data_IF_772485844301
#
_entry.id   IF_772485844301
#
_cell.length_a   1.000
_cell.length_b   1.000
_cell.length_c   1.000
_cell.angle_alpha   90.00
_cell.angle_beta   90.00
_cell.angle_gamma   90.00
#
_symmetry.space_group_name_H-M   'P 1'
#
loop_
_entity.id
_entity.type
_entity.pdbx_description
1 polymer ?
#
# COMPACT_ATOMS: atom_id res chain seq x y z
N UNK A 1 38.57 22.52 -9.34
CA UNK A 1 38.44 21.35 -9.97
C UNK A 1 36.36 21.13 -10.14
N UNK A 2 36.40 20.87 -11.16
CA UNK A 2 34.82 20.76 -11.37
C UNK A 2 33.83 19.65 -10.63
N UNK A 3 33.09 19.16 -9.56
CA UNK A 3 32.71 18.23 -9.54
C UNK A 3 31.87 17.43 -10.71
N UNK A 4 32.32 16.39 -10.94
CA UNK A 4 31.86 15.30 -12.44
C UNK A 4 30.46 14.80 -11.29
N UNK A 5 29.44 15.56 -11.44
CA UNK A 5 27.68 15.54 -11.60
C UNK A 5 27.58 14.15 -12.16
N UNK A 6 27.24 13.10 -11.25
CA UNK A 6 27.18 11.76 -11.58
C UNK A 6 25.76 11.44 -12.67
N UNK A 7 25.96 11.53 -13.78
CA UNK A 7 24.68 11.11 -14.12
C UNK A 7 24.55 9.73 -13.87
N UNK A 8 22.60 9.95 -13.11
CA UNK A 8 22.14 8.95 -12.46
C UNK A 8 22.20 7.68 -13.74
N UNK A 9 22.21 6.91 -13.55
CA UNK A 9 22.07 6.14 -14.59
C UNK A 9 20.65 5.11 -14.61
N UNK A 10 19.99 4.64 -15.38
CA UNK A 10 18.82 4.51 -15.61
C UNK A 10 18.44 3.10 -14.43
N UNK A 11 19.78 2.31 -14.26
CA UNK A 11 19.96 1.58 -12.94
C UNK A 11 19.65 1.84 -11.96
N UNK A 12 20.20 3.23 -11.46
CA UNK A 12 20.03 4.21 -10.00
C UNK A 12 18.44 4.86 -10.40
N UNK A 13 18.42 4.85 -11.21
CA UNK A 13 16.70 5.56 -11.68
C UNK A 13 15.43 3.84 -10.86
N UNK A 14 15.68 2.95 -11.52
CA UNK A 14 14.98 1.52 -11.67
C UNK A 14 15.29 1.34 -10.30
N UNK A 15 16.07 1.26 -9.59
CA UNK A 15 16.59 0.93 -8.08
C UNK A 15 15.72 2.24 -7.02
N UNK A 16 16.15 3.19 -7.23
CA UNK A 16 15.42 4.47 -6.04
C UNK A 16 14.08 4.31 -6.50
N UNK A 17 13.33 3.78 -7.82
CA UNK A 17 12.18 3.49 -7.86
C UNK A 17 11.15 2.28 -7.04
N UNK A 18 12.16 1.36 -7.21
CA UNK A 18 11.65 0.18 -6.55
C UNK A 18 11.92 -0.14 -5.13
N UNK A 19 13.16 0.23 -4.55
CA UNK A 19 13.12 0.74 -3.17
C UNK A 19 11.73 0.98 -2.05
N UNK A 20 11.02 0.35 -1.73
CA UNK A 20 10.55 0.81 -0.43
C UNK A 20 10.61 1.51 0.60
N UNK A 21 9.66 2.27 1.17
CA UNK A 21 10.16 3.37 1.84
C UNK A 21 10.08 2.66 3.63
N UNK A 22 11.13 2.33 3.58
CA UNK A 22 11.30 0.82 4.85
C UNK A 22 11.95 2.26 6.28
N UNK A 23 11.21 1.66 7.34
CA UNK A 23 11.50 2.10 8.60
C UNK A 23 11.67 1.29 9.46
N UNK A 24 13.29 1.21 10.19
CA UNK A 24 13.04 -0.35 11.16
C UNK A 24 14.52 0.54 11.80
N UNK A 25 14.79 -0.58 13.02
CA UNK A 25 16.04 -0.49 14.02
C UNK A 25 17.51 -0.73 12.95
N UNK A 26 18.24 -0.16 13.30
CA UNK A 26 19.96 -0.66 12.17
C UNK A 26 20.19 -1.18 13.69
N UNK A 27 21.02 -2.04 13.87
CA UNK A 27 21.72 -2.32 15.14
C UNK A 27 23.24 -1.42 15.40
N UNK A 28 23.35 -1.84 16.41
CA UNK A 28 24.44 -1.15 17.45
C UNK A 28 25.61 -0.95 16.51
N UNK A 29 26.65 0.10 15.99
CA UNK A 29 27.70 -0.49 15.30
C UNK A 29 28.09 -0.50 13.85
N UNK A 30 26.43 -0.12 13.33
CA UNK A 30 26.36 0.16 11.67
C UNK A 30 26.51 0.93 11.20
N UNK A 31 27.40 1.22 10.23
CA UNK A 31 28.29 2.30 9.66
C UNK A 31 27.14 2.26 8.11
N UNK A 32 26.80 3.67 8.61
CA UNK A 32 25.65 4.49 7.27
C UNK A 32 26.23 5.21 6.27
N UNK A 33 25.93 4.97 5.00
CA UNK A 33 26.42 5.94 3.64
C UNK A 33 26.82 7.12 4.47
N UNK A 34 26.15 8.17 5.31
CA UNK A 34 26.27 9.77 5.81
C UNK A 34 27.48 9.46 6.60
N UNK A 35 28.09 8.28 6.70
CA UNK A 35 29.86 8.19 8.12
C UNK A 35 29.19 8.02 9.36
N UNK A 36 27.41 8.07 9.37
CA UNK A 36 27.30 8.14 10.56
C UNK A 36 27.45 6.67 11.56
N UNK A 37 27.83 6.35 12.64
CA UNK A 37 27.97 5.03 13.50
C UNK A 37 26.63 4.93 14.27
N UNK A 38 26.26 4.01 13.99
CA UNK A 38 24.80 3.69 14.94
C UNK A 38 25.16 3.48 16.72
N UNK A 39 24.08 4.20 17.35
CA UNK A 39 25.09 4.44 19.20
C UNK A 39 24.53 3.32 19.82
N UNK A 40 25.05 2.89 20.85
CA UNK A 40 24.44 1.39 21.46
C UNK A 40 23.37 1.37 21.58
N UNK A 41 22.71 -0.01 21.13
CA UNK A 41 20.65 0.17 21.53
C UNK A 41 20.75 0.06 20.45
N UNK A 42 21.02 0.25 19.32
CA UNK A 42 20.58 0.55 18.18
C UNK A 42 19.74 1.62 17.58
N UNK A 43 19.39 2.35 16.65
CA UNK A 43 18.90 3.64 15.86
C UNK A 43 17.52 3.20 15.48
N UNK A 44 16.24 3.91 15.57
CA UNK A 44 15.30 3.65 14.65
C UNK A 44 15.37 4.86 13.48
N UNK A 45 15.40 4.49 12.50
CA UNK A 45 15.68 5.30 11.06
C UNK A 45 15.11 4.46 10.10
N UNK A 46 14.97 6.01 8.65
CA UNK A 46 14.43 5.28 7.66
C UNK A 46 15.83 5.06 6.88
N UNK A 47 15.78 3.64 6.06
CA UNK A 47 16.49 3.42 5.98
C UNK A 47 16.76 4.22 3.74
N UNK A 48 17.71 4.45 3.81
CA UNK A 48 18.54 5.26 2.68
C UNK A 48 19.24 4.50 1.65
N UNK A 49 18.93 2.67 1.70
CA UNK A 49 18.88 2.16 0.60
C UNK A 49 19.67 0.41 1.17
N UNK A 50 19.26 -0.63 0.33
CA UNK A 50 19.48 -1.95 0.46
C UNK A 50 19.85 -2.72 1.46
N UNK A 51 21.44 -2.29 1.88
CA UNK A 51 22.43 -3.00 3.03
C UNK A 51 21.51 -2.20 3.84
N UNK A 52 21.15 -1.16 4.66
CA UNK A 52 20.37 -0.30 5.52
C UNK A 52 19.18 -1.24 5.75
N UNK A 53 18.27 -1.12 4.96
CA UNK A 53 17.04 -2.75 4.90
C UNK A 53 17.41 -4.12 5.39
N UNK A 54 18.58 -4.29 4.87
CA UNK A 54 18.94 -6.04 5.25
C UNK A 54 19.52 -5.94 6.40
N UNK A 55 20.57 -5.02 7.12
CA UNK A 55 20.90 -4.82 8.52
C UNK A 55 19.80 -4.56 9.46
N UNK A 56 18.58 -4.03 9.31
CA UNK A 56 17.36 -3.83 9.83
C UNK A 56 16.97 -5.04 10.14
N UNK A 57 16.81 -6.14 9.48
CA UNK A 57 16.46 -7.52 9.60
C UNK A 57 14.56 -7.28 9.27
N UNK A 58 14.31 -8.20 10.53
CA UNK A 58 13.32 -8.34 11.37
C UNK A 58 12.04 -7.14 11.94
N UNK A 59 13.05 -6.06 11.99
CA UNK A 59 12.58 -5.01 12.51
C UNK A 59 12.57 -3.72 11.51
N UNK A 60 12.30 -4.05 10.44
CA UNK A 60 11.90 -3.48 9.00
C UNK A 60 10.56 -3.31 8.70
N UNK A 61 10.21 -2.39 8.46
CA UNK A 61 8.65 -1.79 8.10
C UNK A 61 8.46 -1.04 6.98
N UNK A 62 7.68 -2.00 6.14
CA UNK A 62 8.02 -0.98 5.01
C UNK A 62 6.40 0.11 4.93
N UNK A 63 6.63 1.46 5.10
CA UNK A 63 5.82 2.45 5.60
C UNK A 63 4.76 2.74 4.32
N UNK A 64 5.79 2.20 3.47
CA UNK A 64 4.34 3.08 1.83
C UNK A 64 3.67 1.56 1.67
N UNK A 65 4.19 0.67 1.40
CA UNK A 65 3.05 -0.64 1.67
C UNK A 65 2.12 -0.44 2.66
N UNK A 66 2.32 -0.48 3.89
CA UNK A 66 1.41 -0.20 4.93
C UNK A 66 0.43 0.66 5.05
N UNK A 67 1.22 2.20 4.49
CA UNK A 67 0.32 3.24 4.08
C UNK A 67 -0.86 3.10 3.27
N UNK A 68 -0.34 2.20 1.62
CA UNK A 68 -1.28 1.76 0.70
C UNK A 68 -2.60 0.96 0.91
N UNK A 69 -1.82 -0.23 2.10
CA UNK A 69 -3.03 -1.15 2.65
C UNK A 69 -3.85 -0.38 3.31
N UNK A 70 -3.80 0.25 4.36
CA UNK A 70 -4.41 0.74 5.14
C UNK A 70 -5.54 2.19 4.48
N UNK A 71 -4.95 2.84 3.74
CA UNK A 71 -5.34 3.82 2.56
C UNK A 71 -6.37 3.28 1.84
N UNK A 72 -6.40 1.72 1.26
CA UNK A 72 -7.06 1.13 0.77
C UNK A 72 -8.06 0.13 1.50
N UNK A 73 -8.00 0.11 2.87
CA UNK A 73 -8.87 -0.28 3.34
C UNK A 73 -10.15 0.69 4.25
N UNK A 74 -9.76 1.80 4.64
CA UNK A 74 -10.51 2.83 5.06
C UNK A 74 -11.04 3.45 3.90
N UNK A 75 -10.74 3.56 2.41
CA UNK A 75 -11.21 3.52 1.33
C UNK A 75 -12.41 2.56 0.95
N UNK A 76 -12.27 1.31 0.99
CA UNK A 76 -13.11 0.32 1.02
C UNK A 76 -14.10 0.24 2.19
N UNK A 77 -13.72 0.89 3.51
CA UNK A 77 -14.56 0.49 4.20
C UNK A 77 -15.76 1.60 4.44
N UNK A 78 -15.17 3.24 4.12
CA UNK A 78 -16.08 4.23 3.54
C UNK A 78 -17.02 4.37 2.26
N UNK A 79 -16.61 3.36 1.63
CA UNK A 79 -17.34 2.99 0.26
C UNK A 79 -18.65 1.69 0.42
N UNK A 80 -18.33 1.29 1.18
CA UNK A 80 -19.23 0.30 1.44
C UNK A 80 -20.42 0.85 2.77
N UNK A 81 -19.67 1.37 3.39
CA UNK A 81 -20.37 2.18 4.51
C UNK A 81 -21.48 3.31 4.09
N UNK A 82 -20.91 3.84 2.81
CA UNK A 82 -21.54 5.08 2.37
C UNK A 82 -22.86 4.33 1.39
N UNK A 83 -23.11 3.27 1.06
CA UNK A 83 -23.67 2.50 0.12
C UNK A 83 -24.51 2.18 0.54
N UNK A 84 -24.11 1.06 2.39
CA UNK A 84 -24.91 0.78 3.26
C UNK A 84 -26.16 1.04 3.94
N UNK A 85 -25.92 2.98 4.36
CA UNK A 85 -26.92 3.91 4.15
C UNK A 85 -27.57 4.14 3.08
N UNK A 86 -27.40 4.21 2.13
CA UNK A 86 -27.75 4.51 0.88
C UNK A 86 -28.59 3.65 0.54
N UNK A 87 -28.27 2.26 1.18
CA UNK A 87 -29.64 1.19 0.74
C UNK A 87 -31.14 1.58 0.56
N UNK A 88 -31.75 1.09 -0.10
CA UNK A 88 -33.16 1.36 -0.08
C UNK A 88 -33.77 0.25 -0.71
N UNK A 89 -34.94 -0.24 -0.54
CA UNK A 89 -35.77 -1.14 -1.04
C UNK A 89 -36.03 -0.78 -2.81
N UNK A 90 -36.00 0.28 -3.31
CA UNK A 90 -36.41 0.97 -4.91
C UNK A 90 -35.21 0.37 -5.62
N UNK A 91 -35.16 0.71 -6.64
CA UNK A 91 -34.45 -0.14 -7.76
C UNK A 91 -33.18 1.04 -7.54
N UNK A 92 -31.98 0.28 -7.55
CA UNK A 92 -31.10 1.24 -7.23
C UNK A 92 -29.93 1.31 -8.52
N UNK A 93 -29.25 2.08 -8.22
CA UNK A 93 -28.52 2.76 -9.85
C UNK A 93 -27.29 3.28 -9.77
N UNK A 94 -26.36 3.18 -10.61
CA UNK A 94 -25.38 3.47 -10.61
C UNK A 94 -24.05 2.57 -9.70
N UNK A 95 -23.79 3.17 -9.43
CA UNK A 95 -22.95 2.55 -8.31
C UNK A 95 -23.51 1.81 -7.06
N UNK A 96 -24.52 2.33 -6.69
CA UNK A 96 -25.13 1.32 -5.69
C UNK A 96 -25.24 0.29 -5.82
N UNK A 97 -25.84 -0.28 -7.65
CA UNK A 97 -25.91 -0.97 -8.04
C UNK A 97 -24.96 -2.02 -8.40
N UNK A 98 -23.89 -2.06 -8.52
CA UNK A 98 -22.73 -2.01 -8.73
C UNK A 98 -21.91 -2.87 -7.80
N UNK A 99 -22.23 -2.56 -6.25
CA UNK A 99 -22.19 -2.80 -5.48
C UNK A 99 -22.64 -3.74 -4.98
N UNK A 100 -23.89 -3.57 -4.61
CA UNK A 100 -24.87 -4.59 -4.35
C UNK A 100 -24.76 -6.18 -5.47
N UNK A 101 -24.12 -5.88 -6.80
CA UNK A 101 -24.25 -6.46 -7.32
C UNK A 101 -22.66 -7.73 -7.29
N UNK A 102 -21.74 -6.71 -6.73
CA UNK A 102 -20.81 -7.64 -5.96
C UNK A 102 -21.00 -8.46 -4.78
N UNK A 103 -21.32 -7.79 -4.20
CA UNK A 103 -22.65 -8.31 -2.42
C UNK A 103 -22.95 -9.55 -2.98
N UNK A 104 -24.11 -9.84 -3.76
CA UNK A 104 -25.08 -11.07 -3.92
C UNK A 104 -23.98 -11.70 -4.97
N UNK A 105 -23.25 -11.60 -5.61
CA UNK A 105 -22.16 -12.49 -6.56
C UNK A 105 -21.62 -13.52 -5.26
N UNK A 106 -20.60 -12.36 -4.29
CA UNK A 106 -19.90 -13.43 -3.18
C UNK A 106 -20.98 -14.45 -2.42
N UNK A 107 -22.32 -13.46 -1.96
CA UNK A 107 -23.04 -14.55 -1.17
C UNK A 107 -23.66 -15.41 -1.87
N UNK A 108 -23.79 -15.55 -2.94
CA UNK A 108 -24.61 -16.48 -3.96
C UNK A 108 -23.29 -17.67 -4.08
N UNK A 109 -22.03 -17.50 -4.38
CA UNK A 109 -20.70 -18.04 -4.27
C UNK A 109 -20.29 -18.63 -2.82
N UNK A 110 -21.02 -18.07 -1.71
CA UNK A 110 -20.43 -18.93 -0.47
C UNK A 110 -21.35 -19.57 -0.41
N UNK A 111 -22.74 -19.56 -0.69
CA UNK A 111 -23.71 -19.92 -0.51
C UNK A 111 -23.87 -21.59 -1.45
N UNK A 112 -23.46 -21.33 -2.66
CA UNK A 112 -23.33 -22.55 -3.93
C UNK A 112 -21.79 -23.46 -2.80
N UNK A 113 -21.24 -22.77 -2.58
CA UNK A 113 -20.24 -23.62 -1.54
C UNK A 113 -20.13 -24.80 -0.17
N UNK A 114 -20.85 -23.28 0.85
CA UNK A 114 -21.16 -23.75 2.00
C UNK A 114 -22.37 -23.68 2.68
N UNK A 115 -23.01 -25.24 2.80
CA UNK A 115 -24.47 -25.70 2.75
C UNK A 115 -24.31 -25.32 4.84
N UNK A 116 -23.56 -25.00 5.53
CA UNK A 116 -23.58 -24.92 6.97
C UNK A 116 -23.73 -22.99 6.92
N UNK A 117 -24.61 -22.85 7.72
CA UNK A 117 -25.02 -21.59 8.02
C UNK A 117 -24.06 -20.65 9.15
N UNK A 118 -23.22 -20.09 8.56
CA UNK A 118 -21.82 -18.78 8.97
C UNK A 118 -21.92 -18.03 8.33
N UNK A 119 -22.47 -17.33 9.63
CA UNK A 119 -22.61 -15.44 9.05
C UNK A 119 -21.18 -14.90 9.14
N UNK A 120 -19.95 -15.76 9.52
CA UNK A 120 -19.06 -14.81 8.89
C UNK A 120 -18.41 -15.05 7.67
N UNK A 121 -18.79 -16.18 6.83
CA UNK A 121 -18.02 -16.63 5.91
C UNK A 121 -17.96 -15.65 4.83
N UNK A 122 -19.46 -15.23 4.43
CA UNK A 122 -19.58 -14.21 2.82
C UNK A 122 -19.49 -12.74 3.37
N UNK A 123 -18.89 -12.37 4.67
CA UNK A 123 -18.14 -11.12 5.00
C UNK A 123 -16.76 -10.76 4.88
N UNK A 124 -16.27 -12.16 5.18
CA UNK A 124 -15.17 -12.70 5.02
C UNK A 124 -14.57 -12.84 3.92
N UNK A 125 -15.55 -13.70 2.94
CA UNK A 125 -15.19 -13.71 1.76
C UNK A 125 -15.35 -12.38 0.49
N UNK A 126 -16.34 -11.45 1.07
CA UNK A 126 -16.49 -10.02 0.38
C UNK A 126 -15.09 -9.44 0.97
N UNK A 127 -14.48 -9.66 1.90
CA UNK A 127 -13.72 -8.94 2.48
C UNK A 127 -12.23 -8.95 1.38
N UNK A 128 -11.81 -10.26 1.14
CA UNK A 128 -11.10 -10.40 0.95
C UNK A 128 -11.03 -10.74 -0.85
N UNK A 129 -12.14 -10.81 -1.26
CA UNK A 129 -12.21 -10.54 -3.12
C UNK A 129 -12.42 -9.55 -2.85
N UNK A 130 -12.69 -7.92 -2.40
CA UNK A 130 -12.39 -6.64 -2.57
C UNK A 130 -10.73 -6.07 -2.19
N UNK A 131 -10.66 -6.70 -1.03
CA UNK A 131 -8.85 -6.59 -1.19
C UNK A 131 -7.89 -7.15 -2.10
N UNK A 132 -7.93 -7.97 -2.63
CA UNK A 132 -7.27 -8.35 -3.55
C UNK A 132 -7.44 -7.85 -4.69
N UNK A 133 -8.85 -7.51 -5.07
CA UNK A 133 -9.25 -6.49 -6.54
C UNK A 133 -8.81 -5.62 -6.63
N UNK A 134 -8.79 -4.88 -5.05
CA UNK A 134 -8.52 -2.88 -5.07
C UNK A 134 -6.99 -3.41 -5.06
N UNK A 135 -5.95 -4.00 -4.36
CA UNK A 135 -4.46 -4.10 -4.89
C UNK A 135 -3.89 -4.24 -5.79
N UNK A 136 -4.37 -5.38 -6.56
CA UNK A 136 -4.27 -5.35 -7.83
C UNK A 136 -4.57 -4.26 -8.65
N UNK A 137 -5.64 -3.35 -8.43
CA UNK A 137 -6.06 -2.28 -9.57
C UNK A 137 -4.88 -0.83 -9.09
N UNK A 138 -4.17 -1.13 -8.15
CA UNK A 138 -3.60 -0.12 -7.74
C UNK A 138 -1.90 -0.11 -8.27
N UNK A 139 -1.75 -1.82 -8.91
CA UNK A 139 -0.90 -2.37 -9.46
C UNK A 139 -0.91 -1.74 -11.12
N UNK A 140 -2.20 -1.31 -11.54
CA UNK A 140 -2.38 -0.49 -12.77
C UNK A 140 -2.00 0.87 -12.81
N UNK A 141 -1.95 1.57 -11.61
CA UNK A 141 -1.60 3.06 -11.97
C UNK A 141 0.07 3.05 -11.70
N UNK A 142 0.29 3.83 -13.01
CA UNK A 142 1.75 3.95 -13.22
C UNK A 142 2.41 4.79 -11.82
N UNK A 143 3.42 4.64 -11.44
CA UNK A 143 4.50 4.83 -10.33
C UNK A 143 4.75 6.13 -10.63
N UNK A 144 4.74 6.93 -11.44
CA UNK A 144 5.04 8.29 -11.57
C UNK A 144 3.84 8.99 -11.57
N UNK A 145 2.47 8.96 -11.50
CA UNK A 145 1.53 9.17 -11.47
C UNK A 145 0.99 10.42 -10.29
N UNK A 146 1.85 9.99 -9.36
CA UNK A 146 1.54 10.19 -7.78
C UNK A 146 2.36 11.47 -7.42
N UNK A 147 3.73 11.30 -8.13
CA UNK A 147 5.14 12.21 -8.35
C UNK A 147 4.38 13.52 -8.98
N UNK A 148 3.95 13.01 -10.53
CA UNK A 148 3.71 13.98 -11.41
C UNK A 148 2.51 14.78 -10.92
N UNK A 149 1.39 14.55 -10.30
CA UNK A 149 0.22 15.16 -9.85
C UNK A 149 0.60 16.00 -8.57
N UNK A 150 1.34 15.39 -7.75
CA UNK A 150 2.39 16.53 -6.98
C UNK A 150 3.18 17.45 -6.93
N UNK A 151 3.70 17.54 -8.30
CA UNK A 151 4.19 18.49 -9.20
C UNK A 151 3.54 19.30 -9.55
N UNK A 152 2.08 18.94 -10.61
CA UNK A 152 1.12 19.95 -10.48
C UNK A 152 0.61 20.28 -9.68
N UNK A 153 0.44 20.20 -8.23
CA UNK A 153 -0.30 20.53 -7.00
C UNK A 153 0.66 21.96 -6.71
N UNK A 154 2.38 22.12 -7.28
CA UNK A 154 3.18 22.79 -6.87
C UNK A 154 4.09 22.44 -5.76
N UNK A 155 3.73 21.23 -5.10
CA UNK A 155 4.69 20.21 -4.15
C UNK A 155 5.56 20.12 -4.65
N UNK A 156 7.04 20.99 -4.48
CA UNK A 156 8.57 20.79 -4.97
C UNK A 156 9.03 19.45 -3.83
N UNK A 157 9.04 18.59 -4.01
CA UNK A 157 10.21 17.12 -3.46
C UNK A 157 11.61 16.88 -3.82
N UNK A 158 12.06 17.02 -3.48
CA UNK A 158 13.40 16.98 -4.01
C UNK A 158 14.09 15.47 -3.20
#
# INVERSE_FOLDING_TARGET
>A
MAAAGQEKTVSDYIVHHLTNLTYGKLPEGFHRHDGHTVSEGGEWTFAHGADEITAMGFNAIHVDSLAWSIGLGIIFCALFRWVAVRASADTPSGLINAIEMIVEFIDNQVKDTFHAQNKLIAPLALTIFVWVFLMNLMDLIPVDLVPELLLLAGVEYQ
#
